data_IF_118662104548
#
_entry.id   IF_118662104548
#
_cell.length_a   1.000
_cell.length_b   1.000
_cell.length_c   1.000
_cell.angle_alpha   90.00
_cell.angle_beta   90.00
_cell.angle_gamma   90.00
#
_symmetry.space_group_name_H-M   'P 1'
#
loop_
_entity.id
_entity.type
_entity.pdbx_description
1 polymer ?
#
# COMPACT_ATOMS: atom_id res chain seq x y z
N UNK A 1 -2.67 21.16 14.57
CA UNK A 1 -3.94 20.11 14.44
C UNK A 1 -3.40 18.94 14.10
N UNK A 2 -3.04 17.71 15.35
CA UNK A 2 -2.87 16.14 14.93
C UNK A 2 -3.63 15.99 13.71
N UNK A 3 -3.20 15.38 12.53
CA UNK A 3 -4.01 14.84 11.31
C UNK A 3 -5.03 13.66 12.46
N UNK A 4 -6.02 13.86 11.76
CA UNK A 4 -7.51 13.61 12.25
C UNK A 4 -7.31 11.66 11.91
N UNK A 5 -7.65 11.07 12.85
CA UNK A 5 -7.13 9.60 13.41
C UNK A 5 -8.55 8.94 12.61
N UNK A 6 -8.87 9.43 11.23
CA UNK A 6 -10.14 8.15 10.58
C UNK A 6 -9.44 7.16 9.95
N UNK A 7 -8.22 6.95 9.86
CA UNK A 7 -7.83 5.73 9.25
C UNK A 7 -8.57 4.47 10.22
N UNK A 8 -9.98 4.30 9.86
CA UNK A 8 -10.35 2.76 10.37
C UNK A 8 -10.24 2.03 9.02
N UNK A 9 -9.32 1.64 8.59
CA UNK A 9 -9.18 0.15 7.63
C UNK A 9 -8.99 -1.18 8.60
N UNK A 10 -9.22 -0.96 9.72
CA UNK A 10 -9.26 -2.27 9.85
C UNK A 10 -9.30 -3.83 9.88
N UNK A 11 -10.16 -3.45 8.54
CA UNK A 11 -9.90 -5.12 7.51
C UNK A 11 -8.93 -4.68 6.88
N UNK A 12 -7.97 -6.03 6.94
CA UNK A 12 -6.72 -5.97 5.54
C UNK A 12 -7.77 -5.90 4.20
N UNK A 13 -7.13 -5.11 3.40
CA UNK A 13 -7.74 -4.76 2.08
C UNK A 13 -7.66 -6.22 1.23
N UNK A 14 -9.07 -6.50 0.76
CA UNK A 14 -9.53 -8.40 0.20
C UNK A 14 -7.82 -8.43 -0.74
N UNK A 15 -7.45 -8.15 -1.25
CA UNK A 15 -5.83 -8.00 -2.09
C UNK A 15 -5.16 -9.47 -0.84
N UNK A 16 -4.93 -8.66 0.40
CA UNK A 16 -3.89 -8.82 1.25
C UNK A 16 -4.06 -10.45 1.12
N UNK A 17 -5.24 -10.99 1.72
CA UNK A 17 -5.35 -12.98 1.71
C UNK A 17 -5.00 -13.14 0.09
N UNK A 18 -5.43 -12.92 -0.66
CA UNK A 18 -4.81 -13.60 -1.85
C UNK A 18 -3.93 -13.38 -2.54
N UNK A 19 -2.59 -11.63 -2.00
CA UNK A 19 -1.48 -11.98 -1.83
C UNK A 19 -0.59 -13.02 -1.00
N UNK A 20 -0.93 -12.72 0.16
CA UNK A 20 -0.71 -14.10 1.34
C UNK A 20 -0.86 -15.69 0.61
N UNK A 21 -2.02 -16.01 -0.07
CA UNK A 21 -2.64 -17.48 -0.30
C UNK A 21 -1.22 -17.80 -1.51
N UNK A 22 -1.14 -16.63 -2.62
CA UNK A 22 -0.42 -16.65 -3.53
C UNK A 22 1.08 -17.08 -3.30
N UNK A 23 1.60 -16.28 -2.05
CA UNK A 23 2.58 -16.68 -1.39
C UNK A 23 3.14 -17.92 -0.80
N UNK A 24 1.96 -18.43 0.12
CA UNK A 24 2.21 -19.35 0.88
C UNK A 24 2.02 -20.52 -0.22
N UNK A 25 1.09 -20.44 -1.21
CA UNK A 25 0.79 -21.54 -2.59
C UNK A 25 2.38 -21.80 -3.15
N UNK A 26 3.00 -20.48 -3.53
CA UNK A 26 4.67 -20.97 -4.08
C UNK A 26 5.08 -21.03 -3.18
N UNK A 27 5.56 -20.95 -1.37
CA UNK A 27 6.15 -21.56 -0.68
C UNK A 27 6.03 -22.72 -0.63
N UNK A 28 5.18 -23.41 -0.61
CA UNK A 28 3.86 -25.26 -0.44
C UNK A 28 4.84 -25.88 -1.67
N UNK A 29 4.22 -25.40 -2.99
CA UNK A 29 4.75 -25.69 -4.34
C UNK A 29 6.49 -26.24 -4.10
N UNK A 30 7.18 -25.13 -3.71
CA UNK A 30 8.67 -25.28 -3.94
C UNK A 30 9.29 -25.91 -2.94
N UNK A 31 8.97 -25.96 -1.66
CA UNK A 31 9.47 -26.66 -0.55
C UNK A 31 8.84 -27.71 -0.45
N UNK A 32 7.41 -28.21 -1.45
CA UNK A 32 6.74 -29.43 -1.42
C UNK A 32 7.65 -30.29 -2.51
N UNK A 33 8.20 -29.57 -3.37
CA UNK A 33 8.72 -30.83 -4.49
C UNK A 33 9.94 -31.09 -4.04
N UNK A 34 10.71 -30.46 -3.13
CA UNK A 34 12.20 -30.65 -2.83
C UNK A 34 11.75 -31.53 -1.28
N UNK A 35 10.64 -31.38 -0.49
CA UNK A 35 10.28 -32.45 0.33
C UNK A 35 10.11 -34.10 -0.20
N UNK A 36 9.42 -33.91 -1.29
CA UNK A 36 8.66 -35.06 -2.07
C UNK A 36 10.19 -35.87 -2.17
N UNK A 37 11.23 -35.27 -3.07
CA UNK A 37 12.16 -35.89 -3.43
C UNK A 37 13.34 -36.06 -2.56
N UNK A 38 13.38 -35.39 -1.49
CA UNK A 38 14.00 -35.54 -0.48
C UNK A 38 13.75 -36.77 0.61
N UNK A 39 11.98 -37.02 0.30
CA UNK A 39 11.22 -38.36 1.01
C UNK A 39 11.77 -39.29 0.20
N UNK A 40 11.74 -39.26 -1.15
CA UNK A 40 12.05 -40.09 -1.73
C UNK A 40 13.46 -40.94 -1.57
N UNK A 41 14.31 -39.92 -1.67
CA UNK A 41 15.48 -39.92 -1.83
C UNK A 41 16.37 -41.22 0.10
N UNK A 42 15.87 -40.35 0.89
CA UNK A 42 16.02 -40.99 2.37
C UNK A 42 15.40 -42.54 2.57
N UNK A 43 14.32 -42.51 1.82
CA UNK A 43 13.44 -43.76 2.04
C UNK A 43 14.18 -45.00 0.81
N UNK A 44 15.39 -44.25 -0.11
CA UNK A 44 16.17 -45.79 -0.94
C UNK A 44 17.38 -45.28 -0.31
N UNK A 45 17.90 -44.59 0.48
CA UNK A 45 19.23 -44.64 1.04
C UNK A 45 19.73 -44.96 2.40
N UNK A 46 18.54 -44.65 3.72
CA UNK A 46 18.76 -44.84 4.61
C UNK A 46 17.93 -46.18 5.16
N UNK A 47 18.42 -47.40 5.93
CA UNK A 47 17.64 -48.46 6.23
C UNK A 47 17.15 -47.93 7.61
N UNK A 48 17.72 -47.09 8.10
CA UNK A 48 16.80 -46.88 9.66
C UNK A 48 15.38 -45.61 9.53
N UNK A 49 14.92 -45.42 7.86
CA UNK A 49 13.67 -45.17 7.75
C UNK A 49 12.85 -46.43 7.05
N UNK A 50 13.25 -47.21 7.19
CA UNK A 50 12.29 -48.73 7.03
C UNK A 50 11.23 -49.01 8.62
N UNK A 51 12.04 -48.72 9.58
CA UNK A 51 10.87 -49.00 10.86
C UNK A 51 9.86 -47.99 10.99
N UNK A 52 10.02 -46.46 10.41
CA UNK A 52 9.07 -45.17 11.02
C UNK A 52 7.74 -45.44 10.25
N UNK A 53 6.68 -45.13 10.86
CA UNK A 53 5.36 -44.87 10.84
C UNK A 53 5.18 -44.59 9.48
N UNK A 54 4.09 -44.81 8.86
CA UNK A 54 3.87 -44.05 7.54
C UNK A 54 3.47 -42.69 7.88
N UNK A 55 2.76 -42.59 9.32
CA UNK A 55 2.04 -41.37 9.58
C UNK A 55 3.44 -40.19 10.22
N UNK A 56 4.61 -41.20 10.66
CA UNK A 56 5.60 -39.65 11.31
C UNK A 56 6.20 -38.87 9.85
N UNK A 57 6.32 -40.07 8.79
CA UNK A 57 6.59 -39.94 7.19
C UNK A 57 6.16 -38.62 6.66
N UNK A 58 4.52 -38.54 6.73
CA UNK A 58 3.41 -37.35 6.25
C UNK A 58 3.49 -36.40 6.89
N UNK A 59 3.22 -36.73 8.10
CA UNK A 59 4.18 -35.33 9.00
C UNK A 59 4.66 -34.41 9.17
N UNK A 60 6.63 -35.17 8.96
CA UNK A 60 7.77 -34.43 8.63
C UNK A 60 7.02 -33.67 7.24
N UNK A 61 6.66 -34.36 6.27
CA UNK A 61 6.17 -33.91 5.19
C UNK A 61 5.67 -32.63 4.78
N UNK A 62 4.35 -32.46 5.20
CA UNK A 62 3.35 -31.65 5.53
C UNK A 62 4.01 -30.48 6.43
N UNK A 63 5.04 -30.95 7.58
CA UNK A 63 5.62 -29.59 8.38
C UNK A 63 6.47 -28.98 7.72
N UNK A 64 7.31 -29.46 6.73
CA UNK A 64 8.06 -28.90 5.88
C UNK A 64 7.54 -28.12 4.89
N UNK A 65 6.34 -28.65 4.53
CA UNK A 65 5.71 -27.76 3.22
C UNK A 65 4.81 -26.79 4.00
N UNK A 66 4.47 -26.77 5.05
CA UNK A 66 3.71 -25.50 6.03
C UNK A 66 4.44 -24.64 6.22
N UNK A 67 5.92 -24.92 7.00
CA UNK A 67 6.88 -24.11 6.86
C UNK A 67 7.23 -23.35 5.63
N UNK A 68 7.74 -23.90 4.50
CA UNK A 68 8.18 -23.42 3.15
C UNK A 68 6.90 -22.41 2.59
N UNK A 69 5.88 -23.12 3.02
CA UNK A 69 4.40 -21.91 3.00
C UNK A 69 4.27 -20.76 4.01
N UNK A 70 4.70 -20.64 4.79
CA UNK A 70 4.37 -19.76 5.67
C UNK A 70 5.63 -18.74 5.57
N UNK A 71 6.60 -19.04 5.45
CA UNK A 71 7.78 -17.79 5.08
C UNK A 71 7.54 -17.06 4.10
N UNK A 72 7.52 -17.48 2.38
CA UNK A 72 7.12 -17.04 1.83
C UNK A 72 5.87 -16.34 1.64
N UNK A 73 4.84 -16.85 2.37
CA UNK A 73 3.77 -16.02 2.68
C UNK A 73 3.84 -14.24 3.49
N UNK A 74 4.52 -14.61 4.33
CA UNK A 74 4.76 -13.32 5.34
C UNK A 74 6.29 -12.44 4.62
N UNK A 75 6.90 -13.17 3.70
CA UNK A 75 7.83 -11.81 2.88
C UNK A 75 6.71 -11.11 1.61
N UNK A 76 5.92 -12.18 1.03
CA UNK A 76 4.96 -11.22 0.05
C UNK A 76 4.03 -10.58 0.62
N UNK A 77 3.68 -10.47 1.80
CA UNK A 77 2.85 -9.57 3.12
C UNK A 77 3.61 -7.98 2.87
N UNK A 78 4.79 -8.76 3.66
CA UNK A 78 5.59 -8.09 4.35
C UNK A 78 6.24 -6.73 3.21
N UNK A 79 6.38 -7.22 1.70
CA UNK A 79 6.68 -6.64 0.30
C UNK A 79 5.63 -5.47 0.25
N UNK A 80 4.25 -6.38 0.15
CA UNK A 80 2.79 -5.51 -0.23
C UNK A 80 2.45 -3.98 0.71
N UNK A 81 2.75 -4.21 1.90
CA UNK A 81 2.69 -3.46 3.10
C UNK A 81 3.64 -2.46 3.20
N UNK A 82 4.97 -2.67 2.22
CA UNK A 82 6.08 -1.77 2.30
C UNK A 82 5.72 -0.82 1.09
N UNK A 83 5.07 -1.83 0.05
CA UNK A 83 4.70 -0.90 -1.57
C UNK A 83 3.44 0.07 -0.78
N UNK A 84 2.64 -0.34 -0.04
CA UNK A 84 1.62 0.45 0.35
C UNK A 84 2.24 2.02 1.27
N UNK A 85 2.58 1.25 1.95
CA UNK A 85 4.09 2.68 3.05
C UNK A 85 4.46 3.60 1.63
N UNK A 86 4.96 3.07 0.61
CA UNK A 86 5.74 4.12 -0.25
C UNK A 86 4.50 4.38 -0.74
N UNK A 87 3.26 3.91 -1.37
CA UNK A 87 2.45 4.86 -1.93
C UNK A 87 1.90 5.91 -1.20
N UNK A 88 1.47 5.35 -0.27
CA UNK A 88 0.86 6.69 1.03
C UNK A 88 1.80 7.85 0.97
N UNK A 89 3.43 7.56 1.42
CA UNK A 89 4.15 8.86 1.32
C UNK A 89 4.13 9.48 0.16
N UNK A 90 3.96 9.44 -1.39
CA UNK A 90 3.78 9.45 -2.44
C UNK A 90 2.43 10.63 -2.60
N UNK A 91 1.28 10.05 -1.92
CA UNK A 91 0.17 10.71 -2.20
C UNK A 91 0.16 11.75 -0.93
N UNK A 92 0.23 11.76 -0.26
CA UNK A 92 0.81 12.62 0.84
C UNK A 92 1.54 13.87 0.41
N UNK A 93 2.52 13.68 -0.45
CA UNK A 93 3.57 15.00 -1.30
C UNK A 93 2.58 15.41 -2.15
N UNK A 94 2.04 14.77 -3.03
CA UNK A 94 1.04 15.24 -3.97
C UNK A 94 0.00 15.57 -3.60
N UNK A 95 -0.95 15.12 -2.42
CA UNK A 95 -1.74 16.41 -2.09
C UNK A 95 -1.68 17.46 -1.11
N UNK A 96 -0.27 17.38 -0.70
CA UNK A 96 0.37 19.22 -0.37
C UNK A 96 0.63 19.78 -1.33
N UNK A 97 1.19 19.21 -2.82
CA UNK A 97 1.46 20.32 -3.88
C UNK A 97 0.14 20.65 -4.54
N UNK A 98 -1.27 20.13 -4.26
CA UNK A 98 -2.73 20.39 -4.43
C UNK A 98 -2.97 21.45 -3.63
N UNK A 99 -2.66 21.23 -2.63
CA UNK A 99 -3.18 22.08 -1.10
C UNK A 99 -2.38 23.71 -1.50
N UNK A 100 -1.42 23.58 -2.08
CA UNK A 100 -0.55 25.15 -2.25
C UNK A 100 -0.78 25.35 -3.53
N UNK A 101 -1.15 24.58 -4.59
CA UNK A 101 -1.81 25.25 -5.78
C UNK A 101 -3.25 26.16 -5.50
N UNK A 102 -4.16 25.33 -4.73
CA UNK A 102 -5.28 25.56 -4.32
C UNK A 102 -5.34 27.49 -3.65
N UNK A 103 -4.50 27.27 -2.75
CA UNK A 103 -4.42 28.41 -2.05
C UNK A 103 -4.13 29.74 -2.53
N UNK A 104 -2.97 29.15 -3.58
CA UNK A 104 -2.61 30.20 -4.22
C UNK A 104 -3.26 30.79 -5.38
N UNK A 105 -4.25 29.74 -6.19
CA UNK A 105 -5.79 30.63 -7.36
C UNK A 105 -6.08 31.28 -6.52
N UNK A 106 -6.51 30.74 -4.78
CA UNK A 106 -7.60 31.82 -4.16
C UNK A 106 -7.26 32.96 -3.73
N UNK A 107 -6.01 33.34 -3.48
CA UNK A 107 -5.16 34.20 -3.46
C UNK A 107 -5.32 35.83 -4.49
N UNK A 108 -5.00 34.79 -5.77
CA UNK A 108 -4.96 35.65 -6.63
C UNK A 108 -6.11 35.84 -7.31
N UNK A 109 -7.30 34.86 -7.08
CA UNK A 109 -9.11 35.70 -7.42
C UNK A 109 -9.13 36.58 -6.53
N UNK A 110 -8.52 36.80 -5.10
CA UNK A 110 -9.01 37.80 -3.92
C UNK A 110 -8.11 38.89 -4.49
N UNK A 111 -6.95 39.17 -5.79
CA UNK A 111 -6.40 40.33 -5.93
C UNK A 111 -6.78 40.85 -6.80
N UNK A 112 -7.74 39.74 -7.82
CA UNK A 112 -8.19 40.13 -8.96
C UNK A 112 -10.02 41.32 -8.43
N UNK A 113 -10.56 40.58 -7.42
CA UNK A 113 -11.73 40.75 -7.19
C UNK A 113 -11.19 41.99 -6.46
N UNK A 114 -10.43 42.19 -5.79
CA UNK A 114 -9.79 43.40 -5.15
C UNK A 114 -9.46 44.93 -5.77
N UNK A 115 -8.54 44.60 -7.32
CA UNK A 115 -8.27 45.53 -8.06
C UNK A 115 -9.56 45.93 -8.75
N UNK A 116 -10.63 44.89 -9.56
CA UNK A 116 -11.46 45.47 -9.83
C UNK A 116 -12.72 46.48 -9.24
N UNK A 117 -12.27 46.05 -7.66
CA UNK A 117 -13.47 46.93 -6.53
C UNK A 117 -12.44 48.42 -6.32
N UNK A 118 -11.56 48.53 -7.04
CA UNK A 118 -10.58 49.82 -6.69
C UNK A 118 -10.92 50.39 -8.08
N UNK A 119 -10.79 49.49 -8.95
CA UNK A 119 -10.82 50.60 -10.31
C UNK A 119 -12.20 50.94 -10.36
N UNK A 120 -13.70 50.14 -10.17
CA UNK A 120 -15.22 50.63 -10.14
C UNK A 120 -14.96 51.83 -9.33
N UNK A 121 -14.35 51.51 -8.11
CA UNK A 121 -14.77 53.08 -7.50
C UNK A 121 -13.84 54.32 -7.95
N UNK A 122 -12.34 53.92 -8.37
CA UNK A 122 -11.68 55.31 -9.47
C UNK A 122 -12.70 55.83 -10.58
N UNK A 123 -13.36 54.69 -11.34
CA UNK A 123 -14.34 55.09 -12.06
C UNK A 123 -15.76 56.05 -11.84
N UNK A 124 -16.25 55.60 -10.67
CA UNK A 124 -17.17 56.44 -10.29
C UNK A 124 -17.12 57.70 -9.35
N UNK A 125 -15.64 57.64 -9.17
CA UNK A 125 -14.94 59.26 -8.85
C UNK A 125 -14.88 60.39 -9.96
N UNK A 126 -14.46 59.97 -11.11
CA UNK A 126 -14.04 60.76 -12.16
C UNK A 126 -15.02 60.99 -12.88
N UNK A 127 -16.61 60.87 -12.59
CA UNK A 127 -17.17 61.44 -13.50
C UNK A 127 -18.02 62.87 -12.91
N UNK A 128 -17.14 62.93 -11.60
CA UNK A 128 -17.60 64.01 -10.86
C UNK A 128 -17.75 65.35 -11.26
N UNK A 129 -16.52 65.89 -12.17
CA UNK A 129 -15.72 66.81 -12.15
C UNK A 129 -16.06 67.61 -13.59
N UNK A 130 -16.97 67.43 -14.30
CA UNK A 130 -16.43 68.06 -15.91
C UNK A 130 -18.27 68.21 -16.25
N UNK A 131 -19.11 68.93 -15.25
CA UNK A 131 -20.12 69.69 -15.49
C UNK A 131 -20.30 70.92 -14.31
N UNK A 132 -19.84 71.82 -14.47
CA UNK A 132 -19.32 72.96 -13.97
C UNK A 132 -19.05 74.31 -14.59
N UNK A 133 -20.11 74.42 -15.74
CA UNK A 133 -19.59 75.82 -16.34
C UNK A 133 -20.69 76.43 -17.32
#
# INVERSE_FOLDING_TARGET
MPPPSYITDPLPPPQLSQVAAQGFASGALRFGTISFAAHFLLNRYTPVYRGLTIQFKVFLQISAMILGGCIFAEKRVGEFNEGIRRQRRAMDRSRRAWEEEREVREMVERKIAAEERSQKGSAAGGGVGIAGK
#
